data_IF_952818254572
#
_entry.id   IF_952818254572
#
_cell.length_a   1.000
_cell.length_b   1.000
_cell.length_c   1.000
_cell.angle_alpha   90.00
_cell.angle_beta   90.00
_cell.angle_gamma   90.00
#
_symmetry.space_group_name_H-M   'P 1'
#
loop_
_entity.id
_entity.type
_entity.pdbx_description
1 polymer ?
#
# COMPACT_ATOMS: atom_id res chain seq x y z
N UNK A 1 -6.24 -8.86 16.83
CA UNK A 1 -6.82 -9.16 15.33
C UNK A 1 -7.00 -8.28 14.23
N UNK A 2 -5.65 -8.28 13.06
CA UNK A 2 -5.68 -7.32 11.98
C UNK A 2 -7.36 -7.44 11.54
N UNK A 3 -8.91 -6.25 11.13
CA UNK A 3 -9.67 -6.81 10.28
C UNK A 3 -8.99 -6.45 9.07
N UNK A 4 -10.02 -7.53 8.49
CA UNK A 4 -9.40 -7.49 6.80
C UNK A 4 -10.50 -6.60 6.07
N UNK A 5 -10.28 -5.68 6.01
CA UNK A 5 -10.91 -4.91 4.78
C UNK A 5 -10.55 -5.72 3.32
N UNK A 6 -11.41 -6.13 2.72
CA UNK A 6 -11.60 -6.78 1.39
C UNK A 6 -12.75 -5.62 0.37
N UNK A 7 -11.34 -4.55 0.83
CA UNK A 7 -12.24 -3.13 -0.30
C UNK A 7 -10.95 -3.19 -1.35
N UNK A 8 -11.81 -3.25 -3.07
CA UNK A 8 -10.91 -2.91 -3.72
C UNK A 8 -9.93 -1.17 -4.20
N UNK A 9 -9.37 -1.33 -3.43
CA UNK A 9 -8.73 0.43 -2.91
C UNK A 9 -7.41 -0.02 -2.87
N UNK A 10 -6.73 1.18 -3.23
CA UNK A 10 -5.09 1.60 -2.90
C UNK A 10 -4.74 2.46 -2.27
N UNK A 11 -3.39 3.03 -1.67
CA UNK A 11 -3.22 4.27 -1.24
C UNK A 11 -2.39 4.75 -2.73
N UNK A 12 -2.50 5.99 -3.08
CA UNK A 12 -2.13 6.76 -3.97
C UNK A 12 -1.30 7.66 -3.35
N UNK A 13 -1.50 8.15 -1.70
CA UNK A 13 -0.22 9.19 -1.34
C UNK A 13 -0.23 8.73 0.27
N UNK A 14 1.17 8.50 0.48
CA UNK A 14 2.13 8.58 0.20
C UNK A 14 2.03 7.33 -0.28
N UNK A 15 2.54 7.10 -1.70
CA UNK A 15 3.00 5.93 -2.71
C UNK A 15 3.62 4.78 -2.21
N UNK A 16 3.04 3.76 -2.05
CA UNK A 16 3.93 2.60 -1.21
C UNK A 16 4.63 1.46 -1.96
N UNK A 17 4.94 0.62 -1.54
CA UNK A 17 6.02 -0.04 -2.34
C UNK A 17 5.05 -0.86 -3.94
N UNK A 18 6.08 -1.22 -4.65
CA UNK A 18 5.38 -1.25 -6.14
C UNK A 18 4.14 -0.27 -6.54
N UNK A 19 3.44 0.33 -5.83
CA UNK A 19 2.65 1.25 -6.46
C UNK A 19 2.71 1.67 -7.73
N UNK A 20 1.54 1.92 -8.49
CA UNK A 20 1.80 2.55 -9.95
C UNK A 20 2.04 3.82 -9.67
N UNK A 21 1.87 4.83 -8.48
CA UNK A 21 2.06 6.15 -8.25
C UNK A 21 3.64 6.44 -7.55
N UNK A 22 4.05 5.07 -7.38
CA UNK A 22 5.21 5.54 -6.62
C UNK A 22 6.54 5.21 -7.96
N UNK A 23 6.62 6.37 -7.80
CA UNK A 23 7.81 7.10 -9.00
C UNK A 23 9.64 6.00 -8.82
N UNK A 24 9.45 5.36 -7.65
CA UNK A 24 10.74 5.01 -7.21
C UNK A 24 10.38 3.05 -7.49
N UNK A 25 9.26 2.90 -7.88
CA UNK A 25 8.93 1.63 -8.01
C UNK A 25 9.61 1.50 -9.47
N UNK A 26 10.21 0.20 -9.73
CA UNK A 26 10.90 -0.37 -11.22
C UNK A 26 9.44 -1.20 -11.33
N UNK A 27 9.59 -2.63 -10.59
CA UNK A 27 8.73 -3.59 -10.23
C UNK A 27 7.11 -2.65 -10.00
N UNK A 28 6.09 -3.05 -10.64
CA UNK A 28 4.77 -2.33 -10.36
C UNK A 28 3.73 -3.16 -10.17
N UNK A 29 3.21 -3.20 -8.92
CA UNK A 29 2.17 -3.97 -9.08
C UNK A 29 0.66 -3.66 -9.36
N UNK A 30 -0.09 -3.82 -10.80
CA UNK A 30 -0.89 -3.24 -11.52
C UNK A 30 -2.51 -3.81 -10.83
N UNK A 31 -2.07 -4.79 -9.30
CA UNK A 31 -3.26 -5.40 -8.65
C UNK A 31 -2.90 -4.94 -7.51
N UNK A 32 -2.70 -3.58 -7.29
CA UNK A 32 -2.19 -2.89 -6.21
C UNK A 32 -3.69 -2.79 -5.23
N UNK A 33 -4.99 -2.47 -5.77
CA UNK A 33 -6.11 -2.70 -5.85
C UNK A 33 -6.81 -3.87 -4.89
N UNK A 34 -5.69 -5.46 -4.96
CA UNK A 34 -6.69 -6.37 -5.06
C UNK A 34 -6.16 -6.48 -3.40
N UNK A 35 -6.97 -7.16 -2.24
CA UNK A 35 -6.99 -7.10 -1.12
C UNK A 35 -5.71 -8.21 -1.10
N UNK A 36 -5.30 -8.65 0.51
CA UNK A 36 -4.12 -9.76 0.99
C UNK A 36 -4.94 -10.94 0.36
N UNK A 37 -4.27 -12.00 -0.24
CA UNK A 37 -4.70 -13.30 0.00
C UNK A 37 -5.00 -14.02 0.49
N UNK A 38 -6.91 -14.76 0.80
CA UNK A 38 -7.23 -15.86 1.83
C UNK A 38 -6.17 -16.54 2.44
N UNK A 39 -5.18 -16.85 1.88
CA UNK A 39 -4.20 -17.91 2.69
C UNK A 39 -2.96 -17.45 3.27
N UNK A 40 -2.96 -15.95 3.37
CA UNK A 40 -2.44 -14.88 3.75
C UNK A 40 -0.66 -15.09 3.41
N UNK A 41 -0.57 -15.90 1.97
CA UNK A 41 0.82 -15.87 1.53
C UNK A 41 1.44 -14.43 0.67
N UNK A 42 0.62 -13.28 0.96
CA UNK A 42 1.21 -12.33 1.08
C UNK A 42 1.07 -11.10 1.76
N UNK A 43 0.81 -11.69 2.87
CA UNK A 43 0.98 -11.19 4.66
C UNK A 43 2.15 -10.59 4.94
N UNK A 44 3.08 -9.60 4.68
CA UNK A 44 2.39 -8.24 5.32
C UNK A 44 2.92 -7.50 3.86
N UNK A 45 2.84 -6.23 3.53
CA UNK A 45 2.48 -5.70 2.29
C UNK A 45 2.91 -6.20 1.13
N UNK A 46 1.73 -7.35 1.11
CA UNK A 46 1.54 -8.20 -0.78
C UNK A 46 3.03 -8.39 -0.61
N UNK A 47 3.50 -8.71 0.34
CA UNK A 47 5.13 -9.68 0.08
C UNK A 47 6.06 -8.71 -0.50
N UNK A 48 5.56 -7.41 -0.31
CA UNK A 48 7.04 -6.52 -0.82
C UNK A 48 8.21 -6.14 0.03
N UNK A 49 8.27 -6.59 0.71
CA UNK A 49 8.63 -6.12 2.27
C UNK A 49 10.50 -6.74 1.65
N UNK A 50 10.76 -7.48 0.56
CA UNK A 50 12.14 -7.45 0.38
C UNK A 50 12.90 -5.67 -0.48
N UNK A 51 11.92 -5.54 -1.27
CA UNK A 51 12.21 -4.00 -2.05
C UNK A 51 12.81 -3.51 -1.44
N UNK A 52 12.61 -2.88 0.24
CA UNK A 52 13.18 -2.05 1.25
C UNK A 52 14.57 -2.03 1.30
N UNK A 53 15.08 -3.55 0.86
CA UNK A 53 16.99 -3.95 0.58
C UNK A 53 17.26 -3.19 -0.75
N UNK A 54 16.66 -2.26 -1.74
CA UNK A 54 16.64 -1.96 -2.82
C UNK A 54 16.58 -0.76 -2.95
N UNK A 55 16.96 0.06 -4.04
CA UNK A 55 16.25 1.70 -4.90
C UNK A 55 14.84 1.36 -4.79
N UNK A 56 13.79 0.69 -5.01
CA UNK A 56 12.77 0.63 -5.03
C UNK A 56 11.94 0.98 -4.22
N UNK A 57 12.56 0.42 -2.47
CA UNK A 57 11.91 1.10 -1.20
C UNK A 57 12.62 2.07 -1.13
N UNK A 58 13.11 2.90 -1.14
CA UNK A 58 13.15 4.23 -0.96
C UNK A 58 12.15 5.19 -0.26
N UNK A 59 12.14 5.97 1.01
CA UNK A 59 11.28 6.32 1.22
C UNK A 59 10.47 7.71 0.33
N UNK A 60 9.03 7.52 0.63
CA UNK A 60 8.50 8.50 -0.17
C UNK A 60 8.13 9.51 0.39
N UNK A 61 8.16 9.76 1.52
CA UNK A 61 7.48 11.01 2.61
C UNK A 61 8.23 10.73 3.90
N UNK A 62 8.54 12.03 4.12
CA UNK A 62 9.56 12.18 5.76
C UNK A 62 8.04 13.34 6.32
N UNK A 63 8.17 13.00 7.81
CA UNK A 63 7.21 13.51 8.98
C UNK A 63 8.03 13.93 9.98
N UNK A 64 7.93 15.01 10.42
CA UNK A 64 8.03 15.37 11.69
C UNK A 64 7.01 14.57 12.74
N UNK A 65 7.44 14.83 14.15
CA UNK A 65 7.31 13.87 15.02
C UNK A 65 6.16 14.79 15.77
N UNK A 66 4.73 14.40 15.91
CA UNK A 66 3.36 15.26 16.21
C UNK A 66 2.95 16.04 14.73
N UNK A 67 3.19 15.96 13.88
CA UNK A 67 2.75 16.55 12.89
C UNK A 67 1.52 15.60 11.99
N UNK A 68 0.43 16.57 11.39
CA UNK A 68 -0.55 15.68 10.63
C UNK A 68 -0.54 15.34 10.07
N UNK A 69 -0.73 14.33 9.14
CA UNK A 69 -0.39 13.50 8.06
C UNK A 69 -1.63 13.38 6.90
N UNK A 70 -1.68 13.70 5.76
CA UNK A 70 -2.59 12.96 5.08
C UNK A 70 -2.00 11.89 4.03
N UNK A 71 -3.60 10.62 3.64
CA UNK A 71 -3.15 9.77 3.02
C UNK A 71 -4.12 9.98 2.48
N UNK A 72 -4.17 9.37 0.78
CA UNK A 72 -5.37 9.29 -0.26
C UNK A 72 -5.39 7.79 -0.58
N UNK A 73 -6.82 7.72 -0.42
CA UNK A 73 -7.14 6.10 -0.60
C UNK A 73 -7.70 6.41 -1.88
N UNK A 74 -7.67 5.56 -3.03
CA UNK A 74 -8.37 5.72 -4.72
C UNK A 74 -8.70 3.91 -4.90
N UNK A 75 -9.46 3.47 -5.64
CA UNK A 75 -10.12 2.56 -6.28
C UNK A 75 -11.49 2.49 -6.56
N UNK A 76 -11.98 0.99 -7.00
CA UNK A 76 -12.99 0.97 -7.41
C UNK A 76 -14.31 0.66 -6.74
N UNK A 77 -14.01 -0.22 -5.67
CA UNK A 77 -15.52 -0.68 -4.65
C UNK A 77 -14.67 -0.29 -3.19
N UNK A 78 -15.13 0.61 -2.15
CA UNK A 78 -15.20 0.88 -0.82
C UNK A 78 -15.81 -0.16 -0.03
N UNK A 79 -16.84 -0.85 -0.43
CA UNK A 79 -17.46 -2.04 -0.03
C UNK A 79 -18.12 -1.17 1.28
N UNK A 80 -18.76 -0.33 1.32
CA UNK A 80 -18.88 0.76 2.97
C UNK A 80 -18.37 1.21 3.65
N UNK A 81 -16.99 0.92 3.45
CA UNK A 81 -16.06 1.41 4.19
C UNK A 81 -15.80 0.05 5.37
N UNK A 82 -15.41 0.10 6.44
CA UNK A 82 -15.03 -0.94 7.63
C UNK A 82 -13.86 -0.42 8.31
N UNK A 83 -13.50 -1.04 9.43
CA UNK A 83 -12.39 -0.73 10.21
C UNK A 83 -12.17 -2.55 10.64
#
# INVERSE_FOLDING_TARGET
MATTSFAHMEMSEPPPLRSKFNTKATNKDYSMTSPLSNDGSDFACKGFLPDLATSDGASVASWAAGSSQKFTIVGGAAHNGGS
#
